data_IF_194054017023
#
_entry.id   IF_194054017023
#
_cell.length_a   1.000
_cell.length_b   1.000
_cell.length_c   1.000
_cell.angle_alpha   90.00
_cell.angle_beta   90.00
_cell.angle_gamma   90.00
#
_symmetry.space_group_name_H-M   'P 1'
#
loop_
_entity.id
_entity.type
_entity.pdbx_description
1 polymer ?
#
# COMPACT_ATOMS: atom_id res chain seq x y z
N UNK A 1 -14.50 31.78 -21.29
CA UNK A 1 -15.01 30.81 -20.17
C UNK A 1 -13.89 30.30 -19.30
N UNK A 2 -14.18 30.34 -18.15
CA UNK A 2 -13.43 29.55 -16.99
C UNK A 2 -13.66 28.34 -17.12
N UNK A 3 -12.56 27.72 -17.49
CA UNK A 3 -12.47 26.34 -17.43
C UNK A 3 -12.83 25.25 -16.47
N UNK A 4 -14.27 25.10 -16.09
CA UNK A 4 -14.81 24.17 -14.99
C UNK A 4 -14.23 23.63 -14.54
N UNK A 5 -13.05 22.74 -14.97
CA UNK A 5 -12.20 22.17 -13.90
C UNK A 5 -11.48 22.78 -12.92
N UNK A 6 -10.90 23.91 -13.78
CA UNK A 6 -9.76 24.75 -12.65
C UNK A 6 -10.69 25.00 -11.38
N UNK A 7 -12.33 25.12 -11.78
CA UNK A 7 -12.56 25.74 -10.60
C UNK A 7 -13.26 24.41 -9.61
N UNK A 8 -12.79 23.54 -9.67
CA UNK A 8 -12.51 22.20 -9.24
C UNK A 8 -11.51 21.77 -8.46
N UNK A 9 -10.55 22.38 -8.91
CA UNK A 9 -8.89 21.98 -7.88
C UNK A 9 -8.76 22.47 -7.19
N UNK A 10 -8.37 22.22 -6.03
CA UNK A 10 -7.51 22.55 -4.63
C UNK A 10 -6.49 22.91 -4.88
N UNK A 11 -6.02 24.00 -5.32
CA UNK A 11 -5.05 23.89 -5.32
C UNK A 11 -3.53 24.07 -4.18
N UNK A 12 -3.65 24.27 -2.76
CA UNK A 12 -3.29 24.29 -1.68
C UNK A 12 -3.64 22.80 -1.62
N UNK A 13 -4.08 21.88 -1.88
CA UNK A 13 -3.86 20.65 -1.41
C UNK A 13 -3.06 19.79 -2.87
N UNK A 14 -3.21 20.22 -3.41
CA UNK A 14 -2.60 20.06 -4.82
C UNK A 14 -0.79 20.41 -4.68
N UNK A 15 -0.31 21.59 -3.86
CA UNK A 15 0.69 22.11 -3.77
C UNK A 15 1.29 21.29 -2.03
N UNK A 16 0.09 20.57 -1.17
CA UNK A 16 0.67 19.23 -0.23
C UNK A 16 1.22 18.42 -0.65
N UNK A 17 0.74 17.74 -1.78
CA UNK A 17 0.79 16.52 -2.68
C UNK A 17 2.41 16.70 -3.01
N UNK A 18 2.46 17.70 -3.78
CA UNK A 18 4.08 18.07 -4.33
C UNK A 18 4.66 18.47 -3.57
N UNK A 19 4.73 18.49 -2.36
CA UNK A 19 5.63 19.08 -1.27
C UNK A 19 5.76 17.74 -0.41
N UNK A 20 4.88 16.80 -0.24
CA UNK A 20 4.79 15.19 -0.12
C UNK A 20 4.56 15.96 1.95
N UNK A 21 3.38 16.65 1.89
CA UNK A 21 2.97 17.12 3.25
C UNK A 21 1.79 17.09 3.46
N UNK A 22 0.95 16.19 2.39
CA UNK A 22 -0.28 15.64 2.73
C UNK A 22 -0.30 14.53 3.86
N UNK A 23 -1.63 14.66 4.56
CA UNK A 23 -1.36 13.72 5.52
C UNK A 23 -2.49 12.50 4.93
N UNK A 24 -3.76 12.91 3.93
CA UNK A 24 -4.72 12.19 3.15
C UNK A 24 -4.44 12.55 1.63
N UNK A 25 -3.67 11.65 0.63
CA UNK A 25 -3.45 11.98 -0.73
C UNK A 25 -4.36 11.54 -0.84
N UNK A 26 -5.56 10.45 -0.68
CA UNK A 26 -6.69 9.84 -1.54
C UNK A 26 -7.91 11.32 -1.51
N UNK A 27 -7.80 11.90 -0.75
CA UNK A 27 -8.96 13.28 -0.91
C UNK A 27 -8.89 13.83 -2.13
N UNK A 28 -7.46 14.07 -2.73
CA UNK A 28 -7.30 14.85 -3.87
C UNK A 28 -7.24 13.92 -5.70
N UNK A 29 -5.97 12.79 -4.72
CA UNK A 29 -5.36 11.80 -6.07
C UNK A 29 -6.61 11.04 -6.23
N UNK A 30 -7.12 10.24 -7.34
CA UNK A 30 -7.87 9.34 -7.47
C UNK A 30 -9.34 10.05 -8.05
N UNK A 31 -10.60 9.18 -8.29
CA UNK A 31 -11.52 9.36 -8.85
C UNK A 31 -12.22 9.98 -7.83
N UNK A 32 -13.14 11.01 -7.47
CA UNK A 32 -13.98 11.73 -7.06
C UNK A 32 -14.84 12.22 -7.67
N UNK A 33 -16.21 11.98 -7.42
CA UNK A 33 -17.81 12.59 -8.07
C UNK A 33 -17.80 13.52 -7.18
N UNK A 34 -18.51 14.51 -8.08
CA UNK A 34 -18.35 16.45 -8.11
C UNK A 34 -19.85 15.87 -8.83
N UNK A 35 -20.32 17.35 -8.47
CA UNK A 35 -21.81 17.86 -8.94
C UNK A 35 -21.71 18.24 -10.61
N UNK A 36 -20.60 18.30 -10.97
CA UNK A 36 -20.36 18.72 -12.39
C UNK A 36 -20.12 17.25 -12.94
N UNK A 37 -19.53 16.35 -12.48
CA UNK A 37 -18.82 14.64 -13.09
C UNK A 37 -18.31 13.99 -12.72
N UNK A 38 -17.14 13.12 -12.88
CA UNK A 38 -16.53 12.11 -12.56
C UNK A 38 -14.90 13.21 -12.76
N UNK A 39 -14.76 13.69 -11.52
CA UNK A 39 -12.96 14.00 -11.54
C UNK A 39 -12.15 12.94 -11.29
N UNK A 40 -11.11 13.06 -12.08
CA UNK A 40 -10.07 12.14 -11.42
C UNK A 40 -8.56 13.15 -11.69
N UNK A 41 -8.10 12.83 -10.58
CA UNK A 41 -6.58 13.48 -10.21
C UNK A 41 -5.24 12.38 -10.41
N UNK A 42 -4.14 12.90 -10.99
CA UNK A 42 -3.03 11.95 -10.75
C UNK A 42 -1.67 12.98 -10.37
N UNK A 43 -0.85 12.75 -9.38
CA UNK A 43 0.09 13.42 -9.65
C UNK A 43 1.47 12.15 -9.56
N UNK A 44 1.61 12.37 -11.13
CA UNK A 44 2.79 11.13 -12.05
C UNK A 44 4.21 12.44 -12.30
N UNK A 45 4.96 12.24 -11.62
CA UNK A 45 6.17 13.22 -11.81
C UNK A 45 7.14 12.27 -13.31
N UNK A 46 7.37 13.14 -13.81
CA UNK A 46 8.17 12.75 -15.06
C UNK A 46 7.38 12.44 -16.44
N UNK A 47 6.49 12.63 -15.69
CA UNK A 47 5.17 12.13 -17.13
C UNK A 47 5.10 13.48 -18.12
N UNK A 48 4.91 13.12 -19.48
CA UNK A 48 4.69 14.22 -20.68
C UNK A 48 3.37 14.48 -20.95
N UNK A 49 2.57 12.86 -20.59
CA UNK A 49 1.12 13.25 -20.81
C UNK A 49 0.54 11.59 -20.19
N UNK A 50 -0.41 11.69 -20.27
CA UNK A 50 -1.71 11.10 -19.18
C UNK A 50 -2.64 10.62 -19.60
N UNK A 51 -2.95 9.67 -20.10
CA UNK A 51 -5.01 9.50 -20.53
C UNK A 51 -5.28 8.33 -19.39
N UNK A 52 -6.62 8.83 -18.89
CA UNK A 52 -7.74 7.47 -18.48
C UNK A 52 -8.07 6.44 -19.38
N UNK A 53 -7.98 5.23 -19.28
CA UNK A 53 -8.48 4.36 -20.08
C UNK A 53 -9.55 3.65 -19.55
N UNK A 54 -10.90 3.29 -19.28
CA UNK A 54 -11.98 2.98 -18.61
C UNK A 54 -11.94 1.35 -19.16
N UNK A 55 -11.88 0.15 -18.70
CA UNK A 55 -11.71 -1.08 -18.66
C UNK A 55 -12.57 -1.44 -19.57
N UNK A 56 -13.95 -1.63 -19.33
CA UNK A 56 -15.18 -2.34 -19.60
C UNK A 56 -15.88 -1.70 -20.91
N UNK A 57 -15.45 -0.34 -21.02
CA UNK A 57 -15.69 -0.30 -22.42
C UNK A 57 -15.07 0.59 -23.35
N UNK A 58 -13.68 0.12 -23.43
CA UNK A 58 -12.28 1.04 -23.74
C UNK A 58 -12.27 2.24 -24.24
N UNK A 59 -13.00 3.16 -23.27
CA UNK A 59 -13.07 4.64 -23.92
C UNK A 59 -11.64 5.21 -23.05
N UNK A 60 -10.94 5.98 -23.74
CA UNK A 60 -9.97 7.11 -23.30
C UNK A 60 -10.47 8.15 -23.17
N UNK A 61 -9.69 8.76 -22.33
CA UNK A 61 -9.62 10.61 -22.17
C UNK A 61 -8.41 11.24 -21.65
N UNK A 62 -7.99 12.19 -22.56
CA UNK A 62 -6.67 12.91 -21.86
C UNK A 62 -6.62 13.62 -20.52
N UNK A 63 -5.59 13.72 -20.01
CA UNK A 63 -5.71 14.18 -18.76
C UNK A 63 -4.73 15.60 -19.40
N UNK A 64 -5.81 17.03 -18.65
CA UNK A 64 -4.73 18.03 -18.65
C UNK A 64 -3.64 18.19 -17.57
N UNK A 65 -2.16 18.27 -18.22
CA UNK A 65 -1.45 18.91 -17.02
C UNK A 65 -1.58 19.90 -16.72
N UNK A 66 -1.89 20.13 -15.38
CA UNK A 66 -1.58 20.99 -14.72
C UNK A 66 -0.64 21.84 -14.37
N UNK A 67 0.35 21.28 -14.24
CA UNK A 67 1.50 21.55 -14.01
C UNK A 67 2.77 21.38 -14.35
N UNK A 68 4.03 21.87 -14.36
CA UNK A 68 5.41 21.14 -14.73
C UNK A 68 5.87 19.96 -13.57
N UNK A 69 5.43 19.79 -12.67
CA UNK A 69 5.94 19.13 -11.69
C UNK A 69 4.84 17.60 -11.42
N UNK A 70 4.07 17.40 -13.07
CA UNK A 70 3.69 16.16 -13.19
C UNK A 70 2.47 16.09 -12.48
N UNK A 71 1.47 16.97 -12.08
CA UNK A 71 0.01 16.95 -11.87
C UNK A 71 -1.05 16.89 -12.78
N UNK A 72 -2.01 15.93 -13.09
CA UNK A 72 -2.60 15.79 -14.06
C UNK A 72 -4.16 15.81 -13.39
N UNK A 73 -4.88 16.28 -14.43
CA UNK A 73 -6.47 16.07 -14.07
C UNK A 73 -7.64 16.27 -15.19
N UNK A 74 -8.70 15.16 -15.15
CA UNK A 74 -10.10 15.55 -16.41
C UNK A 74 -10.96 15.46 -15.63
N UNK A 75 -12.05 16.05 -16.20
CA UNK A 75 -13.21 16.15 -15.44
C UNK A 75 -13.91 15.26 -16.68
N UNK A 76 -15.27 14.27 -16.56
CA UNK A 76 -15.89 13.59 -17.17
C UNK A 76 -17.14 13.88 -16.83
N UNK A 77 -18.39 14.00 -18.11
CA UNK A 77 -19.55 13.71 -17.45
C UNK A 77 -20.04 12.59 -17.54
N UNK A 78 -19.89 12.16 -15.90
CA UNK A 78 -20.16 10.67 -15.29
C UNK A 78 -20.01 10.27 -14.51
N UNK A 79 -21.08 9.77 -13.92
CA UNK A 79 -21.58 9.61 -12.40
C UNK A 79 -21.77 8.49 -11.65
N UNK A 80 -20.83 7.58 -12.26
CA UNK A 80 -20.23 5.97 -11.76
C UNK A 80 -18.89 6.60 -11.84
N UNK A 81 -18.02 5.47 -11.09
CA UNK A 81 -16.97 5.39 -10.97
C UNK A 81 -16.47 3.87 -11.37
N UNK A 82 -15.89 4.04 -12.63
CA UNK A 82 -15.87 2.48 -13.55
C UNK A 82 -14.12 2.46 -13.56
N UNK A 83 -14.20 1.21 -13.61
CA UNK A 83 -12.91 0.39 -13.18
C UNK A 83 -12.05 1.24 -14.48
N UNK A 84 -10.72 1.55 -14.06
CA UNK A 84 -9.73 2.81 -14.67
C UNK A 84 -8.32 2.30 -14.34
N UNK A 85 -7.46 2.42 -15.99
CA UNK A 85 -5.97 2.71 -15.78
C UNK A 85 -5.59 3.93 -16.43
N UNK A 86 -4.70 4.38 -15.95
CA UNK A 86 -3.69 5.51 -16.48
C UNK A 86 -2.68 4.90 -17.76
N UNK A 87 -2.78 5.20 -18.69
CA UNK A 87 -1.97 4.84 -20.15
C UNK A 87 -0.90 6.66 -20.08
N UNK A 88 0.48 6.28 -19.19
CA UNK A 88 1.31 7.28 -18.82
C UNK A 88 2.83 6.75 -20.67
N UNK A 89 2.53 8.48 -20.81
CA UNK A 89 4.23 8.66 -21.59
C UNK A 89 4.98 9.34 -20.68
N UNK A 90 6.08 8.90 -20.62
CA UNK A 90 7.13 9.51 -19.90
C UNK A 90 7.78 10.93 -20.96
N UNK A 91 8.84 11.67 -20.14
CA UNK A 91 9.72 12.53 -20.99
C UNK A 91 10.85 11.64 -21.50
N UNK A 92 11.05 10.37 -21.29
CA UNK A 92 11.90 9.73 -22.22
C UNK A 92 11.65 8.74 -23.35
N UNK A 93 10.34 9.01 -23.47
CA UNK A 93 9.89 8.25 -24.62
C UNK A 93 9.38 7.06 -23.98
N UNK A 94 9.25 6.36 -22.76
CA UNK A 94 8.88 5.20 -22.18
C UNK A 94 7.33 5.04 -22.11
N UNK A 95 6.52 3.88 -21.43
CA UNK A 95 5.11 4.04 -21.95
C UNK A 95 4.73 3.02 -20.86
N UNK A 96 4.02 3.31 -19.97
CA UNK A 96 3.54 2.52 -18.87
C UNK A 96 1.82 2.50 -19.11
N UNK A 97 1.36 1.13 -18.72
CA UNK A 97 -0.04 1.25 -18.07
C UNK A 97 -0.62 0.75 -16.52
N UNK A 98 -1.04 1.40 -15.90
CA UNK A 98 -1.05 1.11 -14.37
C UNK A 98 -2.04 1.58 -13.62
N UNK A 99 -2.88 0.77 -13.06
CA UNK A 99 -4.02 0.38 -12.28
C UNK A 99 -3.69 1.74 -11.67
N UNK A 100 -4.79 2.91 -10.90
CA UNK A 100 -4.64 3.88 -9.79
C UNK A 100 -4.61 3.24 -8.42
N UNK A 101 -3.58 3.55 -7.80
CA UNK A 101 -3.27 3.24 -6.46
C UNK A 101 -4.39 3.94 -5.51
N UNK A 102 -4.79 5.68 -5.82
CA UNK A 102 -5.44 6.30 -4.88
C UNK A 102 -7.36 5.91 -5.28
N UNK A 103 -7.69 4.82 -5.91
CA UNK A 103 -8.86 4.31 -6.26
C UNK A 103 -9.62 3.66 -4.82
N UNK A 104 -8.34 2.94 -4.15
CA UNK A 104 -8.92 1.89 -3.50
C UNK A 104 -8.72 2.38 -1.97
N UNK A 105 -10.30 1.73 -1.18
CA UNK A 105 -10.33 1.79 0.01
C UNK A 105 -9.12 1.22 0.96
N UNK A 106 -8.88 1.70 2.11
CA UNK A 106 -8.39 0.80 3.30
C UNK A 106 -8.86 -0.08 3.75
N UNK A 107 -8.50 -1.03 4.57
CA UNK A 107 -8.53 -2.60 5.19
C UNK A 107 -9.40 -2.00 6.82
N UNK A 108 -8.24 -0.81 7.13
CA UNK A 108 -8.93 -1.36 8.79
C UNK A 108 -10.59 -0.85 9.33
N UNK A 109 -11.12 -1.33 9.74
CA UNK A 109 -12.14 -0.69 10.42
C UNK A 109 -12.10 0.49 11.91
N UNK A 110 -12.94 0.89 12.43
CA UNK A 110 -12.87 1.62 13.42
C UNK A 110 -13.09 0.52 14.29
N UNK A 111 -13.55 -1.11 14.75
CA UNK A 111 -12.66 -1.74 15.52
C UNK A 111 -11.21 -2.25 16.01
N UNK A 112 -10.80 -2.09 14.66
CA UNK A 112 -9.38 -2.46 14.32
C UNK A 112 -8.72 -1.23 15.18
N UNK A 113 -9.18 -0.07 14.80
CA UNK A 113 -8.42 1.66 14.98
C UNK A 113 -8.44 1.06 16.68
N UNK A 114 -9.96 0.88 17.14
CA UNK A 114 -10.20 1.19 18.58
C UNK A 114 -9.45 0.31 19.47
N UNK A 115 -9.01 -0.93 19.19
CA UNK A 115 -8.51 -2.33 19.82
C UNK A 115 -6.73 -1.30 19.94
N UNK A 116 -6.41 -1.48 18.69
CA UNK A 116 -5.02 -0.92 18.36
C UNK A 116 -4.72 0.20 19.49
N UNK A 117 -6.00 1.59 19.33
CA UNK A 117 -5.15 2.30 20.30
C UNK A 117 -5.18 2.07 21.91
N UNK A 118 -5.91 1.22 22.17
CA UNK A 118 -6.11 0.38 23.45
C UNK A 118 -4.84 -0.59 24.02
N UNK A 119 -4.00 -0.71 23.00
CA UNK A 119 -3.01 -1.72 23.16
C UNK A 119 -3.17 -3.42 23.20
N UNK A 120 -4.71 -3.35 23.28
CA UNK A 120 -5.29 -4.90 22.64
C UNK A 120 -5.90 -5.37 21.40
N UNK A 121 -4.87 -5.09 20.05
CA UNK A 121 -4.77 -5.39 19.11
C UNK A 121 -3.88 -7.03 18.66
N UNK A 122 -4.19 -7.48 18.95
CA UNK A 122 -3.23 -9.10 19.46
C UNK A 122 -2.91 -9.27 17.65
N UNK A 123 -3.75 -9.62 17.02
CA UNK A 123 -3.85 -9.59 15.38
C UNK A 123 -3.02 -8.76 14.38
N UNK A 124 -2.57 -7.96 14.98
CA UNK A 124 -2.79 -6.25 14.03
C UNK A 124 -1.63 -6.66 13.16
N UNK A 125 -0.43 -7.72 12.96
CA UNK A 125 0.19 -7.98 12.53
C UNK A 125 -0.48 -8.54 11.04
N UNK A 126 -1.97 -9.11 11.16
CA UNK A 126 -2.44 -9.30 9.97
C UNK A 126 -2.85 -8.39 8.95
N UNK A 127 -2.45 -7.21 9.57
CA UNK A 127 -2.88 -5.85 8.38
C UNK A 127 -1.29 -4.83 8.46
N UNK A 128 -0.52 -4.79 9.73
CA UNK A 128 0.40 -4.62 9.51
C UNK A 128 1.63 -4.81 8.54
N UNK A 129 2.71 -4.04 7.69
CA UNK A 129 3.33 -4.93 6.91
C UNK A 129 2.69 -4.83 5.47
N UNK A 130 3.03 -5.93 4.54
CA UNK A 130 2.83 -5.65 3.38
C UNK A 130 2.24 -7.22 3.17
N UNK A 131 0.85 -7.04 2.64
CA UNK A 131 -0.02 -8.16 2.19
C UNK A 131 -0.22 -8.50 0.93
N UNK A 132 -0.14 -9.54 0.38
CA UNK A 132 -0.60 -10.05 -1.15
C UNK A 132 -2.24 -10.11 -0.88
N UNK A 133 -3.25 -9.08 -1.32
CA UNK A 133 -4.24 -9.23 -1.18
C UNK A 133 -5.07 -9.07 -2.77
N UNK A 134 -6.16 -9.42 -2.42
CA UNK A 134 -7.05 -8.66 -3.90
C UNK A 134 -8.54 -7.85 -3.50
N UNK A 135 -8.39 -6.86 -4.29
CA UNK A 135 -9.53 -5.56 -3.93
C UNK A 135 -10.05 -5.11 -5.25
N UNK A 136 -11.57 -5.41 -5.08
CA UNK A 136 -12.45 -4.99 -6.55
C UNK A 136 -11.63 -6.15 -7.28
N UNK A 137 -11.22 -7.52 -7.34
CA UNK A 137 -10.48 -8.54 -8.64
C UNK A 137 -9.63 -7.81 -9.03
N UNK A 138 -8.80 -6.95 -8.40
CA UNK A 138 -7.36 -6.54 -8.71
C UNK A 138 -6.70 -6.92 -7.50
N UNK A 139 -5.74 -8.10 -7.86
CA UNK A 139 -4.29 -8.23 -7.51
C UNK A 139 -3.44 -7.42 -6.82
N UNK A 140 -2.70 -7.25 -5.93
CA UNK A 140 -1.78 -6.03 -5.52
C UNK A 140 -1.48 -6.35 -3.65
N UNK A 141 -0.57 -5.13 -3.36
CA UNK A 141 -0.08 -5.55 -2.36
C UNK A 141 -0.59 -4.49 -1.70
N UNK A 142 -0.85 -4.58 -0.38
CA UNK A 142 -1.22 -4.15 1.05
C UNK A 142 -0.49 -3.52 2.00
N UNK A 143 0.07 -1.98 1.93
CA UNK A 143 1.16 -1.80 2.97
C UNK A 143 0.46 -1.19 3.78
N UNK A 144 1.32 -1.59 5.23
CA UNK A 144 0.66 -0.76 6.09
C UNK A 144 1.43 -0.50 7.40
N UNK A 145 1.54 0.78 8.38
CA UNK A 145 2.85 0.91 8.79
C UNK A 145 2.67 1.80 9.96
N UNK A 146 3.02 1.74 11.69
CA UNK A 146 2.59 2.81 12.18
C UNK A 146 3.63 3.73 12.22
N UNK A 147 3.81 5.04 11.98
CA UNK A 147 4.55 6.06 11.87
C UNK A 147 4.09 7.49 12.76
N UNK A 148 3.89 7.11 13.83
CA UNK A 148 2.69 8.45 14.44
C UNK A 148 3.64 9.79 14.38
N UNK A 149 5.03 9.91 14.20
CA UNK A 149 5.61 11.27 14.27
C UNK A 149 6.35 11.61 12.42
N UNK A 150 5.31 10.74 12.01
CA UNK A 150 5.15 11.33 10.59
C UNK A 150 4.48 12.29 10.26
N UNK A 151 5.02 13.16 8.98
CA UNK A 151 4.13 14.04 8.68
C UNK A 151 3.49 13.25 7.41
N UNK A 152 4.52 12.40 6.42
CA UNK A 152 4.26 11.43 5.53
C UNK A 152 4.43 10.41 5.66
N UNK A 153 4.67 9.30 5.09
CA UNK A 153 4.87 8.20 4.43
C UNK A 153 4.73 7.70 3.07
N UNK A 154 5.74 7.22 2.67
CA UNK A 154 5.42 6.29 1.14
C UNK A 154 6.26 5.13 0.84
N UNK A 155 5.33 4.32 0.39
CA UNK A 155 6.22 3.13 -0.19
C UNK A 155 6.81 3.01 -1.32
N UNK A 156 8.61 2.94 -1.27
CA UNK A 156 9.32 2.85 -2.29
C UNK A 156 9.99 1.45 -2.28
N UNK A 157 10.21 1.10 -3.67
CA UNK A 157 10.82 0.15 -4.17
C UNK A 157 10.98 0.19 -5.96
N UNK A 158 11.38 -0.85 -6.44
CA UNK A 158 11.67 -1.20 -7.88
C UNK A 158 10.76 -0.89 -8.24
N UNK A 159 9.34 -0.83 -8.47
CA UNK A 159 8.16 -0.71 -9.07
C UNK A 159 7.76 0.49 -8.73
N UNK A 160 8.09 1.77 -8.56
CA UNK A 160 8.32 3.25 -8.45
C UNK A 160 9.24 4.04 -8.09
N UNK A 161 10.44 3.22 -8.82
CA UNK A 161 11.94 3.52 -9.01
C UNK A 161 12.55 4.49 -7.81
N UNK A 162 12.25 3.67 -6.19
CA UNK A 162 12.73 4.24 -5.77
C UNK A 162 12.15 5.37 -5.11
N UNK A 163 11.36 6.48 -5.54
CA UNK A 163 10.54 7.73 -5.96
C UNK A 163 9.54 7.75 -4.91
N UNK A 164 9.32 8.42 -3.61
CA UNK A 164 8.31 9.26 -2.50
C UNK A 164 7.63 9.55 -3.04
N UNK A 165 7.46 10.66 -4.12
CA UNK A 165 6.68 10.97 -4.43
C UNK A 165 5.19 10.24 -5.10
N UNK A 166 5.10 9.28 -5.49
CA UNK A 166 5.02 8.35 -6.58
C UNK A 166 3.84 7.86 -5.46
N UNK A 167 3.93 6.85 -4.37
CA UNK A 167 3.09 6.02 -3.39
C UNK A 167 3.34 6.62 -2.62
N UNK A 168 2.77 8.23 -2.02
CA UNK A 168 2.41 8.73 -0.73
C UNK A 168 1.26 7.88 0.12
N UNK A 169 1.12 7.75 1.16
CA UNK A 169 0.11 6.84 2.11
C UNK A 169 -0.42 7.92 2.47
N UNK A 170 -2.11 7.02 2.80
CA UNK A 170 -2.92 7.96 3.48
C UNK A 170 -2.72 7.45 5.30
N UNK A 171 -2.68 8.66 6.37
CA UNK A 171 -2.82 8.30 7.49
C UNK A 171 -4.49 8.54 7.88
N UNK A 172 -4.45 7.47 8.71
CA UNK A 172 -5.83 7.19 9.27
C UNK A 172 -6.06 7.43 10.58
N UNK A 173 -7.05 8.85 10.83
CA UNK A 173 -7.20 9.98 11.45
C UNK A 173 -5.81 10.23 12.08
N UNK A 174 -6.36 10.20 13.53
CA UNK A 174 -5.18 10.25 14.39
C UNK A 174 -4.31 9.17 15.17
N UNK A 175 -4.45 8.20 14.63
CA UNK A 175 -4.18 6.65 14.97
C UNK A 175 -2.60 6.98 14.89
N UNK A 176 -1.74 7.51 13.96
CA UNK A 176 -0.53 7.35 13.15
C UNK A 176 -0.17 6.21 12.58
N UNK A 177 -1.25 5.31 11.90
CA UNK A 177 -1.31 4.27 10.56
C UNK A 177 -1.56 4.86 9.66
N UNK A 178 -0.63 4.37 8.73
CA UNK A 178 -0.71 5.03 7.10
C UNK A 178 -1.04 3.44 6.72
N UNK A 179 -0.99 3.74 5.24
CA UNK A 179 -2.09 2.65 4.75
C UNK A 179 -1.83 3.26 2.54
N UNK A 180 -1.83 2.26 2.07
CA UNK A 180 -2.47 2.35 0.78
C UNK A 180 -1.93 0.65 0.24
N UNK A 181 -2.97 0.40 -0.58
CA UNK A 181 -3.14 -0.44 -1.58
C UNK A 181 -2.22 -0.50 -2.85
N UNK A 182 -0.73 -0.99 -3.43
CA UNK A 182 -0.35 -0.73 -4.56
C UNK A 182 -0.78 -1.66 -5.74
N UNK A 183 -1.65 -1.43 -6.57
CA UNK A 183 -2.16 -2.85 -7.65
C UNK A 183 -1.05 -3.26 -8.47
N UNK A 184 -0.75 -4.71 -9.20
CA UNK A 184 0.20 -5.33 -10.25
C UNK A 184 1.86 -5.61 -8.67
N UNK A 185 1.95 -5.32 -7.85
CA UNK A 185 2.74 -5.56 -6.91
C UNK A 185 3.09 -6.38 -6.52
N UNK A 186 3.66 -7.41 -6.62
CA UNK A 186 3.22 -9.09 -6.06
C UNK A 186 4.62 -10.26 -5.25
N UNK A 187 4.83 -10.76 -5.47
CA UNK A 187 5.72 -11.43 -3.92
C UNK A 187 6.88 -11.40 -4.74
N UNK A 188 8.10 -11.08 -3.95
CA UNK A 188 9.28 -10.81 -4.40
C UNK A 188 10.24 -9.56 -4.60
N UNK A 189 8.98 -8.78 -4.84
CA UNK A 189 9.44 -6.96 -4.64
C UNK A 189 10.02 -6.87 -3.67
N UNK A 190 10.94 -5.87 -3.72
CA UNK A 190 11.70 -5.32 -2.77
C UNK A 190 11.19 -3.96 -2.19
N UNK A 191 11.17 -3.60 -1.08
CA UNK A 191 10.39 -2.34 -0.51
C UNK A 191 11.16 -1.45 0.43
N UNK A 192 10.99 -0.50 0.81
CA UNK A 192 11.27 0.20 2.02
C UNK A 192 9.70 1.48 2.59
N UNK A 193 9.90 1.77 3.45
CA UNK A 193 8.98 3.15 4.09
C UNK A 193 9.80 4.58 3.94
N UNK A 194 9.39 5.02 2.68
CA UNK A 194 10.12 6.55 3.06
C UNK A 194 9.55 7.29 4.28
N UNK A 195 10.28 8.32 5.34
CA UNK A 195 9.02 8.83 6.47
C UNK A 195 9.86 9.72 6.23
N UNK A 196 8.69 11.00 5.72
CA UNK A 196 9.04 12.26 6.53
C UNK A 196 8.60 12.78 7.63
N UNK A 197 9.50 13.60 8.34
CA UNK A 197 9.30 14.09 9.67
C UNK A 197 9.19 15.63 9.94
N UNK A 198 9.15 15.90 10.81
CA UNK A 198 8.93 18.07 10.65
C UNK A 198 9.92 18.23 10.89
N UNK A 199 11.30 17.42 10.95
CA UNK A 199 12.56 17.83 11.76
C UNK A 199 13.78 17.46 10.77
N UNK A 200 13.58 16.89 9.83
CA UNK A 200 14.50 16.16 8.74
C UNK A 200 13.96 15.73 7.53
N UNK A 201 15.17 15.61 6.81
CA UNK A 201 15.04 14.84 5.52
C UNK A 201 14.04 13.81 5.82
N UNK A 202 13.63 13.48 4.60
CA UNK A 202 12.90 12.28 4.65
C UNK A 202 14.19 10.53 4.64
N UNK A 203 13.66 9.76 5.10
CA UNK A 203 14.82 8.31 5.35
C UNK A 203 14.12 7.44 5.73
N UNK A 204 14.74 6.07 4.62
CA UNK A 204 14.92 4.81 4.27
C UNK A 204 14.05 4.09 5.50
N UNK A 205 13.38 3.59 5.62
CA UNK A 205 13.39 2.60 6.45
C UNK A 205 12.52 1.14 6.49
N UNK A 206 13.26 -0.01 6.97
CA UNK A 206 12.87 -1.37 7.10
C UNK A 206 11.80 -1.35 7.24
N UNK A 207 10.73 -2.55 7.05
CA UNK A 207 8.77 -2.51 7.60
C UNK A 207 9.54 -3.24 8.75
N UNK A 208 9.13 -3.08 9.98
CA UNK A 208 9.06 -3.97 11.38
C UNK A 208 8.33 -4.64 11.35
N UNK A 209 7.33 -4.93 10.55
CA UNK A 209 6.33 -6.17 10.06
C UNK A 209 6.78 -7.13 8.84
N UNK A 210 7.96 -6.71 8.23
CA UNK A 210 8.19 -7.73 7.37
C UNK A 210 8.44 -9.31 7.44
N UNK A 211 7.95 -9.89 6.81
CA UNK A 211 8.03 -11.57 6.90
C UNK A 211 9.53 -11.82 6.28
N UNK A 212 9.52 -11.30 5.35
CA UNK A 212 11.43 -11.62 4.66
C UNK A 212 12.13 -10.08 4.67
N UNK A 213 13.43 -10.31 4.21
CA UNK A 213 14.03 -9.19 4.07
C UNK A 213 15.37 -9.29 3.42
N UNK A 214 15.86 -8.33 2.61
CA UNK A 214 17.24 -9.08 2.07
C UNK A 214 18.43 -8.96 3.01
N UNK A 215 19.32 -9.85 2.35
CA UNK A 215 20.17 -10.08 3.21
C UNK A 215 21.45 -8.89 3.38
N UNK A 216 22.16 -9.02 4.16
CA UNK A 216 23.33 -8.28 4.66
C UNK A 216 24.15 -7.88 3.31
N UNK A 217 24.90 -6.86 3.50
CA UNK A 217 24.74 -5.28 3.94
C UNK A 217 23.23 -4.74 3.47
N UNK A 218 22.75 -5.51 2.70
CA UNK A 218 20.91 -4.63 1.89
C UNK A 218 20.18 -4.92 3.39
N UNK A 219 19.24 -3.71 3.40
CA UNK A 219 18.12 -4.02 4.30
C UNK A 219 16.32 -3.47 3.64
N UNK A 220 16.43 -3.20 2.88
CA UNK A 220 14.93 -3.43 2.05
C UNK A 220 14.06 -4.78 2.91
N UNK A 221 13.05 -4.69 2.72
CA UNK A 221 12.06 -5.52 3.20
C UNK A 221 11.55 -5.95 1.90
N UNK A 222 10.95 -7.95 1.89
CA UNK A 222 10.66 -8.21 0.41
C UNK A 222 9.19 -8.81 0.96
N UNK A 223 8.27 -8.46 -0.38
CA UNK A 223 7.22 -8.81 -0.21
C UNK A 223 6.93 -10.62 -0.23
N UNK A 224 6.17 -11.24 0.91
CA UNK A 224 6.27 -12.63 0.57
C UNK A 224 4.62 -12.71 1.28
N UNK A 225 4.44 -14.13 0.04
CA UNK A 225 3.13 -14.86 0.89
C UNK A 225 2.86 -15.58 1.83
N UNK A 226 3.21 -15.79 3.37
CA UNK A 226 3.40 -16.49 3.80
C UNK A 226 2.06 -17.51 3.98
N UNK A 227 1.18 -17.42 3.53
CA UNK A 227 -0.84 -18.46 3.30
C UNK A 227 -0.32 -19.38 2.92
N UNK A 228 0.88 -19.69 1.73
CA UNK A 228 0.35 -20.80 0.42
C UNK A 228 1.20 -21.64 1.12
N UNK A 229 1.74 -22.57 2.49
CA UNK A 229 2.09 -23.46 3.08
C UNK A 229 1.09 -24.27 3.72
N UNK A 230 0.77 -25.56 3.34
CA UNK A 230 -0.17 -26.50 3.28
C UNK A 230 0.68 -27.15 4.89
N UNK A 231 -0.11 -26.85 6.15
CA UNK A 231 0.34 -28.11 7.10
C UNK A 231 -0.23 -29.31 6.70
N UNK A 232 0.33 -30.26 6.97
CA UNK A 232 -0.06 -31.72 7.10
C UNK A 232 0.35 -32.28 8.76
N UNK A 233 -0.26 -31.63 9.50
CA UNK A 233 -0.32 -31.71 11.17
C UNK A 233 -1.77 -31.53 11.77
N UNK A 234 -2.63 -32.17 10.91
CA UNK A 234 -4.15 -32.08 11.35
C UNK A 234 -4.51 -33.46 12.16
N UNK A 235 -4.03 -34.50 12.24
CA UNK A 235 -4.14 -35.39 13.33
C UNK A 235 -3.36 -34.93 14.52
N UNK A 236 -2.40 -34.78 14.37
CA UNK A 236 -1.85 -34.07 15.61
C UNK A 236 -2.56 -32.70 16.43
N UNK A 237 -2.77 -31.82 15.47
CA UNK A 237 -3.88 -30.97 16.44
C UNK A 237 -5.44 -31.29 16.59
N UNK A 238 -6.13 -32.06 16.07
CA UNK A 238 -6.91 -32.65 16.42
C UNK A 238 -7.01 -33.57 18.09
N UNK A 239 -5.99 -34.34 17.90
CA UNK A 239 -5.57 -35.12 18.85
C UNK A 239 -5.00 -33.74 20.24
N UNK A 240 -4.41 -32.84 20.32
CA UNK A 240 -4.06 -31.65 20.82
C UNK A 240 -5.29 -31.26 21.25
N UNK A 241 -6.26 -31.10 21.03
CA UNK A 241 -7.60 -30.00 21.18
C UNK A 241 -8.53 -30.94 21.76
N UNK A 242 -8.84 -32.40 21.87
CA UNK A 242 -9.32 -33.39 22.29
C UNK A 242 -8.76 -33.62 23.58
N UNK A 243 -7.43 -33.47 23.63
CA UNK A 243 -6.57 -33.69 24.81
C UNK A 243 -7.20 -32.58 26.38
N UNK A 244 -7.16 -31.24 25.51
CA UNK A 244 -7.69 -30.37 25.93
C UNK A 244 -8.79 -30.04 26.39
N UNK A 245 -9.94 -30.14 25.60
CA UNK A 245 -11.65 -30.30 25.60
C UNK A 245 -11.84 -31.31 26.93
N UNK A 246 -10.89 -32.41 27.64
CA UNK A 246 -10.99 -33.35 28.38
C UNK A 246 -10.31 -32.97 29.87
N UNK A 247 -9.94 -31.61 29.95
CA UNK A 247 -9.16 -30.82 30.99
C UNK A 247 -8.22 -31.97 31.53
N UNK A 248 -7.56 -32.46 30.61
CA UNK A 248 -5.93 -33.56 30.87
C UNK A 248 -4.87 -32.07 30.43
N UNK A 249 -4.41 -31.16 31.59
CA UNK A 249 -3.13 -30.57 31.29
C UNK A 249 -1.89 -31.93 30.27
N UNK A 250 -1.03 -30.96 29.75
CA UNK A 250 0.39 -31.98 29.44
C UNK A 250 0.97 -32.53 30.25
N UNK A 251 0.73 -31.43 31.35
CA UNK A 251 1.81 -31.35 32.52
C UNK A 251 2.43 -32.93 32.79
N UNK A 252 2.00 -33.89 31.86
CA UNK A 252 2.52 -35.49 32.93
C UNK A 252 2.99 -36.27 31.20
N UNK A 253 3.06 -35.53 30.24
CA UNK A 253 3.68 -36.39 29.22
C UNK A 253 4.80 -35.93 28.71
N UNK A 254 5.66 -37.19 28.22
CA UNK A 254 7.24 -36.87 27.49
C UNK A 254 7.16 -36.16 26.67
N UNK A 255 8.42 -34.72 26.72
CA UNK A 255 8.24 -33.41 26.32
C UNK A 255 10.10 -34.08 25.22
N UNK A 256 10.02 -34.05 23.73
CA UNK A 256 10.75 -34.02 23.23
C UNK A 256 11.73 -32.56 23.46
N UNK A 257 12.47 -31.77 23.11
CA UNK A 257 13.10 -30.38 22.82
C UNK A 257 14.36 -30.77 22.04
N UNK A 258 14.24 -30.04 20.80
CA UNK A 258 15.20 -30.32 20.00
C UNK A 258 15.73 -28.94 19.57
N UNK A 259 16.81 -28.27 20.21
CA UNK A 259 17.33 -26.93 19.81
C UNK A 259 17.85 -27.46 18.57
N UNK A 260 17.72 -26.49 17.21
CA UNK A 260 18.77 -25.83 16.08
C UNK A 260 18.94 -24.92 15.76
N UNK A 261 19.95 -24.23 15.53
CA UNK A 261 20.52 -23.03 14.78
C UNK A 261 20.62 -23.27 13.34
N UNK A 262 19.77 -23.13 12.53
CA UNK A 262 19.18 -22.98 10.95
C UNK A 262 20.64 -22.70 9.96
N UNK A 263 21.08 -21.65 10.79
CA UNK A 263 22.25 -21.13 9.88
C UNK A 263 23.26 -21.61 9.63
N UNK A 264 23.60 -22.70 11.01
CA UNK A 264 24.73 -23.42 10.68
C UNK A 264 24.52 -25.02 11.13
N UNK A 265 23.43 -25.28 10.46
CA UNK A 265 22.77 -26.78 10.84
C UNK A 265 23.07 -27.50 9.78
N UNK A 266 23.53 -27.10 8.42
CA UNK A 266 23.86 -27.87 7.28
C UNK A 266 24.43 -26.44 6.06
N UNK A 267 25.46 -26.58 5.58
CA UNK A 267 25.63 -25.57 4.45
C UNK A 267 26.40 -26.46 2.79
N UNK A 268 25.23 -26.10 1.83
CA UNK A 268 25.31 -26.54 0.96
C UNK A 268 26.84 -26.00 0.17
N UNK A 269 27.87 -26.64 -0.25
CA UNK A 269 29.03 -26.01 -1.48
C UNK A 269 28.86 -25.37 -2.72
#
# INVERSE_FOLDING_TARGET
MENLLYKLIDWAAIEDIEYSESSDPHDVLGAHQTEAGLLIQAFIPDAESVEVEFIAVKSTYDMEKLNDKGFFAVLIDRKDIPEYKFNIVYKDGNTQSIYDAYRYTGIYTEDDLSRFERGVHYDIYEKMGAHCITIEGVEGVYFSVWAPGAIRVSVVGDFNCWDGRRHQMRRIGDSGIYEIFIPEVQEGFIYKYEIKTRRGEPMLKSDPYANYSQLRPESASIVVNINGYNWTDEDWMDSRDIYQSNGKNYDGNPMNIYEVHLGSWIRKE
#
